data_IF_505482475619
#
_entry.id   IF_505482475619
#
_cell.length_a   1.000
_cell.length_b   1.000
_cell.length_c   1.000
_cell.angle_alpha   90.00
_cell.angle_beta   90.00
_cell.angle_gamma   90.00
#
_symmetry.space_group_name_H-M   'P 1'
#
loop_
_entity.id
_entity.type
_entity.pdbx_description
1 polymer ?
#
# COMPACT_ATOMS: atom_id res chain seq x y z
N UNK A 1 11.49 -21.97 14.76
CA UNK A 1 11.62 -22.15 12.96
C UNK A 1 10.71 -22.41 12.31
N UNK A 2 9.33 -22.85 12.61
CA UNK A 2 7.85 -23.10 11.76
C UNK A 2 7.70 -21.53 11.28
N UNK A 3 8.18 -20.69 12.18
CA UNK A 3 7.83 -19.07 11.59
C UNK A 3 8.29 -18.81 10.12
N UNK A 4 9.63 -18.97 10.18
CA UNK A 4 10.65 -18.19 9.06
C UNK A 4 10.83 -19.15 7.84
N UNK A 5 10.12 -20.74 8.29
CA UNK A 5 10.24 -21.48 6.96
C UNK A 5 8.72 -20.73 5.95
N UNK A 6 7.68 -20.61 6.79
CA UNK A 6 6.29 -20.02 6.20
C UNK A 6 6.25 -19.03 5.61
N UNK A 7 7.50 -18.00 6.32
CA UNK A 7 7.27 -16.18 5.70
C UNK A 7 8.41 -16.77 4.46
N UNK A 8 9.17 -17.32 4.72
CA UNK A 8 10.16 -17.48 3.27
C UNK A 8 9.03 -18.31 2.21
N UNK A 9 8.54 -19.13 2.15
CA UNK A 9 7.37 -19.71 1.32
C UNK A 9 6.29 -19.34 1.09
N UNK A 10 6.23 -17.63 2.07
CA UNK A 10 4.76 -16.93 1.36
C UNK A 10 5.52 -16.02 0.56
N UNK A 11 6.95 -15.34 0.32
CA UNK A 11 7.80 -14.39 0.02
C UNK A 11 7.85 -15.16 -1.43
N UNK A 12 8.34 -16.24 -1.45
CA UNK A 12 8.53 -17.29 -2.57
C UNK A 12 7.37 -17.48 -3.37
N UNK A 13 6.52 -17.85 -3.12
CA UNK A 13 5.09 -17.61 -3.63
C UNK A 13 4.54 -16.10 -4.01
N UNK A 14 4.71 -15.34 -3.65
CA UNK A 14 4.46 -14.02 -3.79
C UNK A 14 5.07 -13.42 -5.10
N UNK A 15 7.03 -14.01 -4.71
CA UNK A 15 7.82 -13.64 -5.84
C UNK A 15 7.16 -14.47 -7.54
N UNK A 16 6.73 -15.53 -7.31
CA UNK A 16 6.10 -16.38 -8.58
C UNK A 16 5.33 -15.93 -9.15
N UNK A 17 4.21 -15.49 -8.10
CA UNK A 17 2.52 -15.16 -8.87
C UNK A 17 2.99 -13.77 -9.35
N UNK A 18 3.83 -12.65 -8.72
CA UNK A 18 4.46 -11.66 -9.37
C UNK A 18 4.78 -11.12 -10.50
N UNK A 19 5.87 -12.45 -10.55
CA UNK A 19 6.93 -12.49 -11.66
C UNK A 19 6.16 -13.05 -13.13
N UNK A 20 4.82 -13.70 -12.76
CA UNK A 20 4.43 -14.72 -13.85
C UNK A 20 3.11 -13.86 -14.53
N UNK A 21 2.70 -12.75 -13.57
CA UNK A 21 1.29 -11.76 -13.78
C UNK A 21 1.35 -11.17 -14.50
N UNK A 22 2.18 -10.67 -15.60
CA UNK A 22 2.52 -9.31 -16.78
C UNK A 22 2.46 -10.12 -18.01
N UNK A 23 3.28 -11.37 -18.20
CA UNK A 23 3.04 -12.77 -19.28
C UNK A 23 1.89 -12.80 -19.34
N UNK A 24 1.09 -13.32 -18.41
CA UNK A 24 -0.24 -13.60 -18.51
C UNK A 24 -1.18 -11.90 -18.85
N UNK A 25 -0.98 -10.97 -18.23
CA UNK A 25 -1.63 -9.97 -18.69
C UNK A 25 -1.21 -9.33 -20.47
N UNK A 26 -0.31 -9.56 -20.42
CA UNK A 26 0.39 -9.58 -21.80
C UNK A 26 -0.80 -10.38 -23.03
N UNK A 27 -1.07 -11.66 -22.86
CA UNK A 27 -1.60 -12.36 -23.12
C UNK A 27 -3.18 -11.91 -23.54
N UNK A 28 -3.68 -11.84 -22.36
CA UNK A 28 -5.15 -11.32 -22.68
C UNK A 28 -5.64 -10.04 -22.61
N UNK A 29 -4.86 -8.83 -22.38
CA UNK A 29 -5.45 -7.92 -22.29
C UNK A 29 -5.36 -7.09 -23.47
N UNK A 30 -5.41 -7.71 -24.77
CA UNK A 30 -6.12 -7.67 -25.79
C UNK A 30 -7.91 -7.61 -26.38
N UNK A 31 -7.88 -9.01 -25.60
CA UNK A 31 -9.39 -9.69 -25.84
C UNK A 31 -10.21 -8.96 -24.62
N UNK A 32 -9.78 -8.79 -23.52
CA UNK A 32 -11.28 -8.22 -23.09
C UNK A 32 -10.96 -6.73 -22.85
N UNK A 33 -11.76 -5.95 -23.52
CA UNK A 33 -11.32 -4.32 -23.35
C UNK A 33 -12.33 -4.36 -22.00
N UNK A 34 -13.21 -4.21 -21.32
CA UNK A 34 -13.70 -3.77 -20.39
C UNK A 34 -13.05 -3.83 -18.62
N UNK A 35 -12.47 -2.50 -18.36
CA UNK A 35 -11.40 -2.17 -17.28
C UNK A 35 -12.40 -2.34 -16.04
N UNK A 36 -13.29 -1.99 -16.12
CA UNK A 36 -14.32 -1.88 -14.75
C UNK A 36 -14.81 -3.68 -14.84
N UNK A 37 -15.01 -4.60 -15.70
CA UNK A 37 -15.44 -6.05 -15.02
C UNK A 37 -14.68 -6.27 -15.12
N UNK A 38 -13.57 -6.35 -15.67
CA UNK A 38 -11.94 -7.40 -15.16
C UNK A 38 -11.83 -6.61 -13.57
N UNK A 39 -11.85 -4.99 -13.14
CA UNK A 39 -11.68 -5.51 -11.72
C UNK A 39 -12.42 -6.26 -11.02
N UNK A 40 -14.27 -5.85 -11.19
CA UNK A 40 -15.34 -6.52 -10.66
C UNK A 40 -15.07 -8.37 -10.45
N UNK A 41 -14.54 -8.87 -11.73
CA UNK A 41 -14.38 -10.48 -11.51
C UNK A 41 -13.01 -10.23 -10.68
N UNK A 42 -12.26 -9.52 -10.52
CA UNK A 42 -11.48 -10.00 -9.39
C UNK A 42 -11.25 -10.06 -8.14
N UNK A 43 -12.25 -9.06 -7.84
CA UNK A 43 -12.48 -8.38 -6.44
C UNK A 43 -13.10 -9.72 -6.08
N UNK A 44 -14.59 -10.08 -6.78
CA UNK A 44 -15.39 -11.11 -6.64
C UNK A 44 -14.77 -12.38 -6.39
N UNK A 45 -13.96 -13.06 -7.26
CA UNK A 45 -12.87 -13.90 -6.96
C UNK A 45 -12.27 -14.16 -5.39
N UNK A 46 -11.78 -12.30 -5.10
CA UNK A 46 -10.87 -12.34 -3.67
C UNK A 46 -12.00 -12.68 -2.59
N UNK A 47 -13.00 -12.02 -3.27
CA UNK A 47 -14.06 -12.94 -1.73
C UNK A 47 -14.39 -14.05 -1.71
N UNK A 48 -14.29 -15.01 -2.96
CA UNK A 48 -14.70 -16.36 -2.52
C UNK A 48 -13.59 -17.12 -2.33
N UNK A 49 -12.25 -16.37 -2.62
CA UNK A 49 -10.85 -16.95 -1.89
C UNK A 49 -10.67 -17.21 -0.69
N UNK A 50 -11.11 -15.88 0.04
CA UNK A 50 -11.38 -15.74 1.41
C UNK A 50 -12.25 -15.94 2.33
N UNK A 51 -13.57 -16.10 1.15
CA UNK A 51 -14.74 -16.62 2.53
C UNK A 51 -14.73 -17.99 2.40
N UNK A 52 -14.23 -18.69 1.20
CA UNK A 52 -14.39 -20.23 1.18
C UNK A 52 -13.51 -20.92 2.83
N UNK A 53 -12.29 -20.54 2.72
CA UNK A 53 -11.20 -21.08 3.43
C UNK A 53 -11.92 -20.39 5.08
N UNK A 54 -12.47 -19.75 5.19
CA UNK A 54 -13.40 -18.72 6.52
C UNK A 54 -14.16 -19.78 6.38
N UNK A 55 -15.43 -20.03 5.63
CA UNK A 55 -16.26 -20.85 6.03
C UNK A 55 -16.49 -22.39 6.52
N UNK A 56 -15.11 -23.18 5.88
CA UNK A 56 -14.23 -24.32 6.52
C UNK A 56 -14.15 -24.28 7.29
N UNK A 57 -13.10 -23.03 7.66
CA UNK A 57 -12.09 -23.14 9.22
C UNK A 57 -13.20 -23.36 10.55
N UNK A 58 -13.17 -24.05 11.17
CA UNK A 58 -13.85 -24.79 12.61
C UNK A 58 -13.10 -23.60 13.95
N UNK A 59 -14.05 -23.70 15.00
CA UNK A 59 -13.55 -22.63 16.48
C UNK A 59 -13.35 -20.99 15.74
N UNK A 60 -12.21 -20.80 16.80
CA UNK A 60 -12.18 -18.96 17.19
C UNK A 60 -11.96 -18.38 15.39
N UNK A 61 -11.48 -19.00 14.14
CA UNK A 61 -10.93 -18.42 13.39
C UNK A 61 -11.93 -18.34 12.35
N UNK A 62 -12.83 -19.23 12.57
CA UNK A 62 -14.18 -19.49 11.46
C UNK A 62 -15.22 -18.30 11.24
N UNK A 63 -15.87 -18.63 10.29
CA UNK A 63 -16.87 -16.97 9.52
C UNK A 63 -17.85 -17.31 10.83
N UNK A 64 -18.83 -18.12 11.43
CA UNK A 64 -19.77 -18.00 12.53
C UNK A 64 -18.68 -16.96 13.82
N UNK A 65 -17.93 -17.30 14.44
CA UNK A 65 -17.41 -16.83 15.00
C UNK A 65 -16.48 -15.22 14.96
N UNK A 66 -15.90 -15.30 13.99
CA UNK A 66 -15.49 -14.11 13.58
C UNK A 66 -16.93 -12.99 13.15
N UNK A 67 -17.40 -13.37 12.83
CA UNK A 67 -18.80 -12.63 12.92
C UNK A 67 -19.17 -12.15 14.03
N UNK A 68 -19.84 -13.22 15.00
CA UNK A 68 -20.43 -12.74 16.60
C UNK A 68 -18.88 -11.58 17.00
N UNK A 69 -17.64 -11.81 16.53
CA UNK A 69 -16.83 -10.68 17.23
C UNK A 69 -16.63 -9.05 16.37
N UNK A 70 -17.72 -9.31 15.24
CA UNK A 70 -17.31 -8.43 14.33
C UNK A 70 -18.04 -7.28 14.88
N UNK A 71 -17.25 -6.27 14.61
CA UNK A 71 -17.37 -4.63 15.32
C UNK A 71 -17.18 -3.77 14.03
N UNK A 72 -18.58 -3.21 13.14
CA UNK A 72 -18.99 -2.46 12.22
C UNK A 72 -17.89 -1.40 12.17
N UNK A 73 -17.99 -0.32 13.30
CA UNK A 73 -16.93 0.69 13.09
C UNK A 73 -15.40 0.49 13.58
N UNK A 74 -15.10 -0.59 14.03
CA UNK A 74 -13.33 -1.44 13.51
C UNK A 74 -13.43 -1.77 12.29
N UNK A 75 -14.64 -2.40 11.56
CA UNK A 75 -13.97 -2.51 10.20
C UNK A 75 -13.75 -1.46 8.88
N UNK A 76 -15.00 -0.76 9.54
CA UNK A 76 -15.12 0.68 8.54
C UNK A 76 -14.13 1.90 8.88
N UNK A 77 -13.63 1.75 10.47
CA UNK A 77 -11.80 2.44 10.23
C UNK A 77 -11.00 1.59 9.80
N UNK A 78 -10.56 0.73 9.45
CA UNK A 78 -9.50 0.03 8.86
C UNK A 78 -9.89 -0.56 7.73
N UNK A 79 -11.07 -0.64 6.74
CA UNK A 79 -10.79 -1.12 5.74
C UNK A 79 -11.41 -0.21 4.71
N UNK A 80 -12.70 0.70 5.10
CA UNK A 80 -13.42 1.83 4.45
C UNK A 80 -11.67 2.38 3.29
N UNK A 81 -10.48 3.08 3.69
CA UNK A 81 -9.80 3.89 3.24
C UNK A 81 -8.99 3.13 2.16
N UNK A 82 -8.18 2.05 2.38
CA UNK A 82 -7.93 0.99 2.21
C UNK A 82 -8.46 0.53 0.91
N UNK A 83 -9.71 0.39 1.11
CA UNK A 83 -10.44 -0.17 -0.35
C UNK A 83 -11.14 0.55 -0.72
N UNK A 84 -11.03 1.93 -0.87
CA UNK A 84 -11.08 2.71 -1.86
C UNK A 84 -9.57 3.26 -2.65
N UNK A 85 -8.63 3.46 -1.99
CA UNK A 85 -7.59 3.22 -2.30
C UNK A 85 -7.37 2.00 -3.46
N UNK A 86 -7.52 1.03 -3.05
CA UNK A 86 -7.39 0.13 -3.72
C UNK A 86 -8.19 -0.57 -4.87
N UNK A 87 -9.76 -0.11 -4.97
CA UNK A 87 -10.40 -0.15 -5.89
C UNK A 87 -9.70 1.24 -6.87
N UNK A 88 -9.59 2.15 -6.57
CA UNK A 88 -8.35 3.40 -7.47
C UNK A 88 -7.33 2.66 -7.93
N UNK A 89 -6.28 2.32 -7.53
CA UNK A 89 -5.71 1.63 -7.83
C UNK A 89 -5.79 0.91 -8.83
N UNK A 90 -6.42 -0.28 -8.77
CA UNK A 90 -6.99 -1.49 -9.66
C UNK A 90 -7.53 -0.80 -11.06
N UNK A 91 -8.58 0.18 -10.41
CA UNK A 91 -8.55 0.49 -11.91
C UNK A 91 -7.81 1.31 -12.44
N UNK A 92 -6.52 2.17 -12.68
CA UNK A 92 -5.62 2.45 -12.93
C UNK A 92 -4.93 1.58 -13.51
N UNK A 93 -4.05 0.50 -12.70
CA UNK A 93 -3.75 -0.14 -13.12
C UNK A 93 -4.33 -1.19 -14.38
N UNK A 94 -5.17 -1.83 -14.34
CA UNK A 94 -6.42 -1.96 -15.58
C UNK A 94 -6.23 -1.04 -16.57
N UNK A 95 -6.04 0.35 -16.54
CA UNK A 95 -5.79 1.42 -17.75
C UNK A 95 -4.88 1.33 -18.32
N UNK A 96 -3.93 1.28 -16.84
CA UNK A 96 -1.85 1.33 -17.89
C UNK A 96 -1.49 -0.01 -18.48
N UNK A 97 -2.57 -0.98 -18.62
CA UNK A 97 -2.26 -2.44 -18.72
C UNK A 97 -2.37 -1.94 -20.38
N UNK A 98 -3.69 -1.79 -20.49
CA UNK A 98 -3.90 -1.67 -21.97
C UNK A 98 -3.16 -0.22 -22.68
N UNK A 99 -2.60 0.80 -21.97
CA UNK A 99 -1.62 1.75 -22.86
C UNK A 99 -0.09 1.26 -23.09
N UNK A 100 0.34 0.23 -22.02
CA UNK A 100 1.73 0.49 -21.73
C UNK A 100 1.72 -1.44 -21.93
N UNK A 101 3.41 -1.62 -22.68
CA UNK A 101 3.22 -3.01 -22.91
C UNK A 101 3.84 -3.44 -21.04
N UNK A 102 3.98 -4.94 -20.96
CA UNK A 102 3.96 -5.79 -20.02
C UNK A 102 5.03 -5.47 -19.05
N UNK A 103 5.99 -5.26 -19.99
CA UNK A 103 7.42 -5.10 -19.09
C UNK A 103 7.37 -3.77 -18.52
N UNK A 104 7.04 -2.90 -19.63
CA UNK A 104 7.13 -1.54 -18.94
C UNK A 104 6.43 -1.21 -17.79
N UNK A 105 4.94 -1.46 -17.97
CA UNK A 105 3.63 -1.73 -17.06
C UNK A 105 4.31 -2.44 -15.64
N UNK A 106 5.07 -3.00 -15.79
CA UNK A 106 5.46 -3.94 -14.72
C UNK A 106 6.43 -2.93 -13.76
N UNK A 107 7.58 -2.62 -14.36
CA UNK A 107 8.52 -2.07 -14.20
C UNK A 107 8.03 -0.87 -12.64
N UNK A 108 7.00 0.40 -13.60
CA UNK A 108 6.75 1.51 -13.23
C UNK A 108 5.59 1.40 -11.78
N UNK A 109 4.80 -0.05 -12.31
CA UNK A 109 4.03 0.21 -11.00
C UNK A 109 4.42 -0.51 -9.64
N UNK A 110 5.93 -1.01 -10.22
CA UNK A 110 6.46 -1.97 -8.61
C UNK A 110 7.64 -1.22 -8.52
N UNK A 111 8.76 -0.18 -9.39
CA UNK A 111 9.25 0.80 -8.70
C UNK A 111 9.47 1.84 -8.27
N UNK A 112 8.78 2.14 -6.80
CA UNK A 112 7.53 2.91 -6.21
C UNK A 112 9.01 4.20 -6.08
N UNK A 113 8.52 5.58 -6.12
CA UNK A 113 8.93 6.75 -5.75
C UNK A 113 10.43 7.24 -6.63
N UNK A 114 11.77 6.46 -6.69
CA UNK A 114 12.89 6.80 -6.74
C UNK A 114 12.99 6.53 -8.37
N UNK A 115 11.79 6.03 -9.28
CA UNK A 115 12.44 6.13 -10.47
C UNK A 115 11.69 7.19 -11.46
N UNK A 116 10.06 7.28 -10.36
CA UNK A 116 9.39 8.55 -11.48
C UNK A 116 10.07 9.95 -11.26
N UNK A 117 10.90 10.32 -10.61
CA UNK A 117 11.33 11.63 -10.53
C UNK A 117 12.79 11.51 -11.46
N UNK A 118 13.46 10.46 -11.82
CA UNK A 118 14.59 10.42 -12.28
C UNK A 118 14.08 9.94 -14.04
N UNK A 119 13.22 9.45 -14.45
CA UNK A 119 12.82 9.02 -15.66
C UNK A 119 11.61 10.13 -16.20
N UNK A 120 10.95 10.79 -15.34
CA UNK A 120 10.50 12.14 -15.54
C UNK A 120 11.14 13.28 -16.31
N UNK A 121 12.24 13.30 -15.42
CA UNK A 121 13.89 13.93 -15.93
C UNK A 121 14.44 13.53 -16.95
N UNK A 122 14.69 12.34 -16.91
CA UNK A 122 15.36 11.68 -18.66
C UNK A 122 14.71 11.72 -19.41
N UNK A 123 13.24 11.27 -19.68
CA UNK A 123 12.28 11.05 -20.68
C UNK A 123 12.16 12.33 -21.63
N UNK A 124 12.46 13.22 -20.65
CA UNK A 124 11.82 14.71 -21.28
C UNK A 124 12.75 15.41 -22.26
N UNK A 125 13.90 14.84 -22.21
CA UNK A 125 14.99 15.35 -23.28
C UNK A 125 15.08 14.96 -24.47
N UNK A 126 14.24 14.42 -24.70
CA UNK A 126 14.02 14.00 -26.20
C UNK A 126 12.46 13.20 -26.85
N UNK A 127 11.95 13.48 -27.09
CA UNK A 127 10.76 13.07 -28.37
C UNK A 127 9.73 13.71 -28.33
N UNK A 128 8.84 13.84 -29.29
CA UNK A 128 7.67 14.05 -29.52
C UNK A 128 6.88 13.31 -30.68
N UNK A 129 5.57 13.78 -30.57
CA UNK A 129 4.51 13.57 -31.51
C UNK A 129 3.64 11.73 -30.72
N UNK A 130 2.28 13.13 -30.35
CA UNK A 130 0.78 12.29 -30.26
C UNK A 130 0.51 10.84 -29.43
N UNK A 131 1.63 10.02 -29.57
CA UNK A 131 1.35 8.46 -29.27
C UNK A 131 2.44 8.59 -28.07
N UNK A 132 2.62 9.30 -27.37
CA UNK A 132 3.76 9.67 -26.62
C UNK A 132 2.25 9.85 -25.52
N UNK A 133 1.31 10.68 -25.24
CA UNK A 133 0.53 11.46 -24.89
C UNK A 133 -0.68 9.78 -24.24
N UNK A 134 -0.65 8.98 -24.92
CA UNK A 134 -1.30 7.59 -24.45
C UNK A 134 -0.40 6.87 -23.57
N UNK A 135 1.14 6.58 -23.86
CA UNK A 135 2.50 6.53 -22.92
C UNK A 135 2.53 6.76 -21.85
N UNK A 136 2.62 8.22 -21.89
CA UNK A 136 2.63 8.93 -20.61
C UNK A 136 0.84 9.47 -19.63
N UNK A 137 0.05 8.77 -20.28
CA UNK A 137 -0.92 8.71 -19.23
C UNK A 137 -1.13 7.65 -18.60
N UNK A 138 -0.40 6.21 -19.30
CA UNK A 138 -0.78 5.03 -18.82
C UNK A 138 0.73 5.25 -17.63
N UNK A 139 2.00 5.97 -18.02
CA UNK A 139 3.10 6.01 -16.84
C UNK A 139 2.05 6.55 -15.64
N UNK A 140 1.72 7.85 -15.52
CA UNK A 140 1.34 8.49 -14.66
C UNK A 140 0.17 7.83 -13.99
N UNK A 141 -0.49 6.95 -14.15
CA UNK A 141 -1.98 5.89 -14.04
C UNK A 141 -0.86 4.87 -13.03
N UNK A 142 0.05 4.53 -13.76
CA UNK A 142 0.84 2.96 -12.80
C UNK A 142 1.28 4.08 -11.65
N UNK A 143 2.08 5.01 -11.97
CA UNK A 143 2.95 5.69 -10.44
C UNK A 143 1.65 6.02 -9.15
N UNK A 144 0.97 6.87 -10.36
CA UNK A 144 -0.23 7.28 -8.99
C UNK A 144 -0.90 5.78 -8.17
N UNK A 145 -0.87 4.77 -9.05
CA UNK A 145 -1.32 3.35 -8.64
C UNK A 145 -0.23 3.11 -7.43
N UNK A 146 1.12 3.05 -7.47
CA UNK A 146 1.65 2.64 -7.01
C UNK A 146 1.99 3.31 -5.56
N UNK A 147 1.69 4.49 -5.55
CA UNK A 147 1.82 5.73 -4.11
C UNK A 147 0.73 5.22 -3.08
N UNK A 148 -0.54 4.93 -4.07
CA UNK A 148 -1.59 4.23 -3.43
C UNK A 148 -1.30 3.20 -2.88
N UNK A 149 -1.30 2.26 -3.75
CA UNK A 149 -0.71 0.97 -3.09
C UNK A 149 0.41 1.14 -2.08
N UNK A 150 1.11 1.56 -1.72
CA UNK A 150 2.03 1.87 -0.64
C UNK A 150 1.33 2.17 0.85
N UNK A 151 0.03 3.39 0.58
CA UNK A 151 -0.31 3.85 1.44
C UNK A 151 -1.52 3.18 2.16
N UNK A 152 -2.29 2.04 1.41
CA UNK A 152 -2.76 0.89 1.58
C UNK A 152 -2.08 0.24 2.18
N UNK A 153 -1.01 -0.39 2.07
CA UNK A 153 -0.12 -1.52 2.62
C UNK A 153 -0.04 -1.09 3.92
N UNK A 154 0.52 -0.24 4.03
CA UNK A 154 1.04 0.54 5.45
C UNK A 154 -0.18 0.56 6.57
N UNK A 155 -2.04 1.07 6.07
CA UNK A 155 -3.03 0.77 6.84
C UNK A 155 -3.21 -0.36 7.06
N UNK A 156 -3.27 -1.28 6.10
CA UNK A 156 -3.58 -2.85 6.43
C UNK A 156 -2.69 -3.37 7.07
N UNK A 157 -1.23 -2.97 6.90
CA UNK A 157 -0.03 -3.81 8.33
C UNK A 157 -0.47 -3.39 9.30
N UNK A 158 -1.03 -2.09 9.43
CA UNK A 158 -1.36 -1.84 11.01
C UNK A 158 -2.39 -2.63 11.90
N UNK A 159 -3.88 -2.99 10.80
CA UNK A 159 -4.72 -3.39 11.39
C UNK A 159 -4.55 -5.05 11.15
N UNK A 160 -3.94 -5.75 10.67
CA UNK A 160 -3.10 -6.80 10.59
C UNK A 160 -2.21 -7.48 11.77
N UNK A 161 -1.28 -6.58 11.95
CA UNK A 161 -0.49 -6.55 12.72
C UNK A 161 -0.39 -5.90 14.09
N UNK A 162 -1.02 -5.07 14.22
CA UNK A 162 -1.20 -4.28 16.14
C UNK A 162 -3.00 -4.86 16.02
N UNK A 163 -2.98 -4.34 15.21
CA UNK A 163 -4.87 -5.14 15.70
C UNK A 163 -4.70 -6.60 15.41
N UNK A 164 -4.59 -7.32 15.07
CA UNK A 164 -4.44 -9.13 15.25
C UNK A 164 -6.01 -9.48 14.54
N UNK A 165 -6.03 -8.48 13.62
CA UNK A 165 -7.60 -8.74 12.68
C UNK A 165 -7.12 -10.26 12.03
N UNK A 166 -8.43 -10.96 12.06
CA UNK A 166 -8.33 -11.70 10.91
C UNK A 166 -8.11 -11.46 9.53
N UNK A 167 -6.55 -12.13 8.93
CA UNK A 167 -6.61 -11.79 7.23
C UNK A 167 -7.58 -12.22 6.29
N UNK A 168 -8.42 -13.13 6.42
CA UNK A 168 -9.66 -13.60 6.03
C UNK A 168 -10.38 -12.58 5.74
N UNK A 169 -10.84 -12.54 7.03
CA UNK A 169 -11.85 -11.45 7.03
C UNK A 169 -11.58 -10.14 6.78
N UNK A 170 -10.40 -9.61 6.93
CA UNK A 170 -9.93 -8.42 6.44
C UNK A 170 -10.02 -8.21 4.62
N UNK A 171 -9.47 -9.32 4.13
CA UNK A 171 -9.85 -9.96 2.61
C UNK A 171 -11.46 -9.50 1.86
N UNK A 172 -12.18 -10.03 2.95
CA UNK A 172 -13.67 -10.36 3.04
C UNK A 172 -14.35 -8.89 3.03
N UNK A 173 -13.99 -7.64 3.63
CA UNK A 173 -14.57 -6.58 3.48
C UNK A 173 -13.78 -5.66 2.83
N UNK A 174 -12.50 -5.97 2.83
CA UNK A 174 -11.89 -5.37 1.50
C UNK A 174 -12.42 -5.17 0.21
N UNK A 175 -13.17 -6.53 0.08
CA UNK A 175 -13.61 -6.82 -1.51
C UNK A 175 -14.95 -6.53 -1.48
N UNK A 176 -15.87 -7.11 -0.46
CA UNK A 176 -17.21 -6.41 -0.66
C UNK A 176 -17.01 -5.04 -0.80
N UNK A 177 -16.20 -3.94 0.02
CA UNK A 177 -15.84 -2.36 -0.08
C UNK A 177 -15.84 -2.13 -1.29
N UNK A 178 -14.89 -2.99 -1.97
CA UNK A 178 -14.49 -2.69 -3.49
C UNK A 178 -15.70 -2.69 -4.50
N UNK A 179 -16.70 -3.97 -4.32
CA UNK A 179 -17.79 -4.41 -5.15
C UNK A 179 -18.38 -3.09 -4.78
N UNK A 180 -18.99 -2.70 -3.95
CA UNK A 180 -19.48 -1.71 -3.37
C UNK A 180 -19.54 -0.50 -4.34
N UNK A 181 -17.74 -0.08 -3.91
CA UNK A 181 -17.40 1.29 -4.46
C UNK A 181 -17.57 1.21 -5.53
N UNK A 182 -17.60 -0.15 -7.06
CA UNK A 182 -17.63 0.13 -8.23
C UNK A 182 -18.99 0.16 -8.60
N UNK A 183 -19.80 -0.30 -8.15
CA UNK A 183 -21.16 -0.36 -8.13
C UNK A 183 -21.62 0.90 -8.27
N UNK A 184 -21.46 1.98 -6.86
CA UNK A 184 -21.55 3.29 -7.12
C UNK A 184 -20.61 4.02 -8.02
N UNK A 185 -19.46 3.85 -8.37
CA UNK A 185 -19.05 4.62 -9.26
C UNK A 185 -19.45 4.37 -10.54
N UNK A 186 -20.42 3.54 -10.88
CA UNK A 186 -20.97 2.97 -11.81
C UNK A 186 -22.62 3.99 -12.02
N UNK A 187 -23.08 3.40 -11.11
CA UNK A 187 -24.22 4.53 -10.99
C UNK A 187 -23.84 6.13 -11.14
N UNK A 188 -23.16 6.48 -10.68
CA UNK A 188 -22.93 8.08 -10.67
C UNK A 188 -22.35 8.07 -12.16
N UNK A 189 -21.18 7.43 -12.81
CA UNK A 189 -21.37 7.57 -14.31
C UNK A 189 -22.44 7.70 -15.09
N UNK A 190 -23.07 6.39 -14.73
CA UNK A 190 -24.54 6.41 -15.81
C UNK A 190 -25.33 7.76 -15.31
N UNK A 191 -25.66 8.17 -14.10
CA UNK A 191 -26.17 9.74 -14.11
C UNK A 191 -25.89 10.78 -14.51
N UNK A 192 -24.31 10.97 -14.40
CA UNK A 192 -23.46 11.90 -14.89
C UNK A 192 -23.36 12.07 -16.97
N UNK A 193 -23.04 11.02 -17.09
CA UNK A 193 -22.84 10.53 -18.78
C UNK A 193 -24.32 9.93 -18.92
N UNK A 194 -25.39 10.95 -19.44
CA UNK A 194 -26.88 10.74 -20.17
C UNK A 194 -26.61 10.17 -21.17
N UNK A 195 -26.10 8.29 -21.12
CA UNK A 195 -25.57 7.92 -22.47
C UNK A 195 -26.61 7.73 -23.27
N UNK A 196 -27.01 8.24 -23.96
CA UNK A 196 -28.09 8.00 -25.02
C UNK A 196 -27.71 6.85 -26.20
N UNK A 197 -26.97 6.45 -26.24
CA UNK A 197 -26.62 4.80 -26.26
C UNK A 197 -26.50 3.52 -25.99
N UNK A 198 -27.69 2.95 -25.98
CA UNK A 198 -28.13 1.76 -25.33
C UNK A 198 -27.25 0.51 -26.50
N UNK A 199 -25.48 0.66 -26.82
CA UNK A 199 -24.95 -0.81 -27.54
C UNK A 199 -24.59 -1.06 -25.78
N UNK A 200 -25.73 -2.38 -26.20
CA UNK A 200 -25.77 -3.63 -25.57
C UNK A 200 -24.01 -4.49 -25.88
N UNK A 201 -22.93 -3.70 -25.71
CA UNK A 201 -22.09 -4.66 -26.28
C UNK A 201 -21.87 -5.67 -25.32
N UNK A 202 -22.31 -6.71 -25.63
CA UNK A 202 -22.16 -8.17 -24.80
C UNK A 202 -21.23 -7.71 -23.75
N UNK A 203 -21.19 -7.61 -22.29
CA UNK A 203 -19.98 -7.63 -21.56
C UNK A 203 -19.18 -8.47 -21.41
N UNK A 204 -19.50 -9.40 -22.07
CA UNK A 204 -18.45 -10.67 -22.05
C UNK A 204 -18.13 -11.34 -23.31
N UNK A 205 -18.12 -10.37 -24.71
CA UNK A 205 -17.03 -10.26 -25.45
C UNK A 205 -15.79 -10.28 -25.34
N UNK A 206 -15.22 -11.32 -25.90
CA UNK A 206 -13.47 -11.76 -25.69
C UNK A 206 -13.00 -12.26 -23.88
N UNK A 207 -13.69 -12.90 -23.88
CA UNK A 207 -13.77 -13.57 -22.71
C UNK A 207 -13.09 -15.03 -22.82
N UNK A 208 -11.96 -15.56 -22.75
CA UNK A 208 -11.48 -16.70 -23.04
C UNK A 208 -10.88 -17.45 -21.51
N UNK A 209 -10.92 -19.00 -21.31
CA UNK A 209 -10.52 -19.28 -19.94
C UNK A 209 -9.33 -19.00 -20.07
N UNK A 210 -8.28 -18.39 -20.70
CA UNK A 210 -7.07 -17.98 -20.91
C UNK A 210 -7.22 -16.34 -19.61
N UNK A 211 -8.24 -15.67 -19.82
CA UNK A 211 -8.35 -14.57 -19.13
C UNK A 211 -9.11 -15.05 -17.51
N UNK A 212 -10.15 -15.79 -17.54
CA UNK A 212 -10.25 -16.38 -16.43
C UNK A 212 -9.26 -16.64 -15.45
N UNK A 213 -8.05 -17.46 -15.88
CA UNK A 213 -6.85 -18.56 -15.47
C UNK A 213 -6.14 -16.94 -14.90
N UNK A 214 -6.07 -16.01 -16.10
CA UNK A 214 -5.37 -15.09 -15.45
C UNK A 214 -5.40 -13.84 -13.97
N UNK A 215 -7.17 -13.78 -14.47
CA UNK A 215 -7.80 -13.23 -12.65
C UNK A 215 -7.70 -13.74 -11.78
N UNK A 216 -8.12 -15.13 -11.88
CA UNK A 216 -7.52 -16.29 -10.77
C UNK A 216 -6.50 -16.15 -10.36
N UNK A 217 -4.92 -15.63 -10.85
CA UNK A 217 -3.77 -15.49 -10.37
C UNK A 217 -4.10 -14.03 -9.71
N UNK A 218 -4.69 -13.28 -10.70
CA UNK A 218 -4.34 -11.97 -10.28
C UNK A 218 -5.18 -11.92 -8.42
N UNK A 219 -6.05 -12.43 -8.64
CA UNK A 219 -7.07 -12.54 -7.20
C UNK A 219 -6.49 -13.30 -6.52
N UNK A 220 -5.84 -14.59 -6.10
CA UNK A 220 -4.81 -14.98 -5.74
C UNK A 220 -3.62 -14.57 -5.05
N UNK A 221 -3.09 -13.66 -5.92
CA UNK A 221 -1.96 -12.74 -5.53
C UNK A 221 -1.78 -12.02 -4.92
N UNK A 222 -3.69 -11.01 -4.94
CA UNK A 222 -4.33 -10.43 -3.82
C UNK A 222 -4.39 -10.48 -2.69
N UNK A 223 -4.87 -11.87 -2.11
CA UNK A 223 -4.97 -12.52 -1.26
C UNK A 223 -4.01 -12.65 -0.36
N UNK A 224 -2.94 -13.52 -1.34
CA UNK A 224 -1.33 -13.90 -1.12
C UNK A 224 -0.87 -12.46 -0.21
N UNK A 225 -0.86 -11.12 -1.06
CA UNK A 225 -0.35 -9.93 -0.71
C UNK A 225 -0.85 -10.03 0.73
N UNK A 226 -2.12 -10.35 1.50
CA UNK A 226 -2.23 -9.88 2.85
C UNK A 226 -1.69 -11.03 3.71
N UNK A 227 -1.71 -12.21 3.42
CA UNK A 227 -0.37 -13.47 4.24
C UNK A 227 0.99 -12.67 4.47
N UNK A 228 1.19 -12.20 3.30
CA UNK A 228 2.98 -11.40 3.61
C UNK A 228 2.92 -10.34 4.43
N UNK A 229 1.78 -9.44 4.45
CA UNK A 229 1.84 -8.39 5.35
C UNK A 229 1.32 -8.39 6.45
N UNK A 230 0.43 -9.59 6.89
CA UNK A 230 0.34 -10.34 7.88
C UNK A 230 1.56 -10.96 8.99
N UNK A 231 2.72 -11.39 7.76
CA UNK A 231 3.15 -12.80 8.58
C UNK A 231 4.80 -11.95 8.40
N UNK A 232 5.46 -11.08 7.37
CA UNK A 232 6.22 -10.86 6.87
C UNK A 232 6.51 -9.30 7.36
N UNK A 233 5.68 -8.57 6.76
CA UNK A 233 5.38 -6.85 6.31
C UNK A 233 5.22 -6.71 5.19
N UNK A 234 5.13 -5.15 5.02
CA UNK A 234 4.95 -4.78 3.48
C UNK A 234 5.95 -4.12 3.04
N UNK A 235 6.97 -4.32 3.61
CA UNK A 235 8.86 -3.47 3.05
C UNK A 235 9.09 -5.22 3.14
N UNK A 236 8.93 -6.29 3.46
CA UNK A 236 9.49 -7.45 2.72
C UNK A 236 8.78 -7.61 1.76
N UNK A 237 7.57 -7.69 1.33
CA UNK A 237 6.62 -7.89 0.37
C UNK A 237 7.34 -7.25 -0.68
N UNK A 238 7.76 -5.66 -0.71
CA UNK A 238 8.65 -5.40 -1.57
C UNK A 238 9.70 -5.69 -2.66
N UNK A 239 10.51 -6.39 -1.33
CA UNK A 239 11.62 -7.14 -2.05
C UNK A 239 10.88 -8.23 -2.50
N UNK A 240 9.86 -9.06 -2.14
CA UNK A 240 9.64 -10.26 -2.66
C UNK A 240 8.98 -9.65 -4.59
N UNK A 241 8.41 -8.61 -4.45
CA UNK A 241 7.66 -7.94 -5.63
C UNK A 241 9.12 -7.38 -6.64
N UNK A 242 10.19 -6.65 -5.86
CA UNK A 242 11.66 -6.70 -6.61
C UNK A 242 12.17 -8.00 -7.66
N UNK A 243 12.20 -8.82 -6.69
CA UNK A 243 12.59 -10.44 -7.39
C UNK A 243 11.53 -10.61 -8.46
N UNK A 244 10.38 -10.55 -8.37
CA UNK A 244 9.46 -11.15 -8.96
C UNK A 244 9.57 -10.23 -10.48
N UNK A 245 9.89 -9.30 -10.47
CA UNK A 245 10.46 -8.41 -11.92
C UNK A 245 11.14 -9.50 -12.39
N UNK A 246 12.52 -9.60 -12.08
CA UNK A 246 13.84 -10.37 -12.33
C UNK A 246 12.80 -11.73 -13.08
N UNK A 247 12.07 -12.31 -12.56
CA UNK A 247 11.73 -13.55 -13.30
C UNK A 247 10.24 -13.22 -14.31
N UNK A 248 9.97 -11.92 -13.90
CA UNK A 248 8.94 -11.54 -15.35
C UNK A 248 9.99 -11.16 -16.45
N UNK A 249 11.45 -10.56 -16.15
CA UNK A 249 12.19 -10.29 -17.47
C UNK A 249 12.61 -11.63 -18.12
N UNK A 250 13.02 -12.37 -17.29
CA UNK A 250 13.29 -13.63 -17.71
C UNK A 250 12.16 -14.53 -18.55
N UNK A 251 10.85 -14.62 -18.30
CA UNK A 251 9.66 -14.78 -18.84
C UNK A 251 9.47 -14.16 -20.06
N UNK A 252 9.51 -13.08 -20.22
CA UNK A 252 9.25 -11.91 -21.33
C UNK A 252 10.31 -12.36 -22.18
N UNK A 253 11.09 -12.35 -21.85
CA UNK A 253 12.39 -12.48 -22.77
C UNK A 253 12.59 -14.28 -23.58
N UNK A 254 12.17 -15.09 -22.86
CA UNK A 254 12.02 -16.47 -23.21
C UNK A 254 10.64 -16.62 -23.85
N UNK A 255 9.38 -16.31 -23.90
CA UNK A 255 8.41 -16.83 -24.44
C UNK A 255 7.57 -15.46 -25.64
N UNK A 256 7.83 -13.96 -24.92
CA UNK A 256 7.41 -13.00 -26.10
C UNK A 256 8.93 -12.36 -27.41
N UNK A 257 10.04 -13.01 -26.80
CA UNK A 257 11.30 -12.78 -27.53
C UNK A 257 11.48 -11.48 -27.35
N UNK A 258 11.49 -10.72 -26.56
CA UNK A 258 11.64 -9.05 -26.32
C UNK A 258 12.88 -9.21 -25.07
N UNK A 259 13.57 -8.72 -25.88
CA UNK A 259 14.77 -8.59 -24.71
C UNK A 259 14.55 -7.73 -23.81
N UNK A 260 14.82 -7.95 -22.85
CA UNK A 260 14.71 -6.83 -21.41
C UNK A 260 15.56 -5.46 -21.85
N UNK A 261 14.84 -4.90 -21.96
CA UNK A 261 16.18 -3.71 -22.53
C UNK A 261 17.03 -3.13 -21.41
N UNK A 262 18.31 -2.89 -21.92
CA UNK A 262 19.23 -2.50 -20.74
C UNK A 262 19.23 -1.59 -19.51
N UNK A 263 18.34 -0.42 -20.21
CA UNK A 263 17.46 0.13 -19.19
C UNK A 263 16.66 -0.26 -18.00
N UNK A 264 16.30 -1.38 -18.37
CA UNK A 264 15.04 -2.16 -17.38
C UNK A 264 15.98 -3.21 -17.04
N UNK A 265 17.03 -3.80 -16.77
CA UNK A 265 17.96 -4.23 -16.09
C UNK A 265 19.22 -3.44 -15.01
N UNK A 266 19.08 -2.38 -16.05
CA UNK A 266 19.83 -1.24 -14.53
C UNK A 266 18.99 -0.81 -13.47
N UNK A 267 18.01 -0.51 -13.89
CA UNK A 267 16.81 -0.10 -12.89
C UNK A 267 16.20 -1.41 -12.42
N UNK A 268 16.18 -2.77 -12.80
CA UNK A 268 16.26 -3.68 -11.75
C UNK A 268 16.95 -4.00 -10.58
N UNK A 269 18.46 -3.78 -11.08
CA UNK A 269 19.40 -3.94 -10.22
C UNK A 269 19.75 -3.17 -8.84
N UNK A 270 19.59 -1.33 -9.59
CA UNK A 270 19.66 -0.14 -8.39
C UNK A 270 18.48 -0.51 -7.80
N UNK A 271 17.43 -0.43 -8.18
CA UNK A 271 16.00 -1.08 -7.07
C UNK A 271 16.51 -2.48 -5.61
N UNK A 272 17.46 -3.43 -6.71
CA UNK A 272 17.68 -4.56 -5.78
C UNK A 272 18.54 -3.89 -5.12
N UNK A 273 19.48 -3.36 -5.04
CA UNK A 273 20.80 -2.81 -3.89
C UNK A 273 20.23 -1.56 -3.21
N UNK A 274 19.62 -0.65 -3.79
CA UNK A 274 18.69 0.02 -2.63
C UNK A 274 18.15 -0.53 -1.56
N UNK A 275 16.95 -1.54 -2.35
CA UNK A 275 16.44 -2.25 -0.79
C UNK A 275 17.42 -3.32 -0.33
N UNK A 276 18.02 -3.62 -0.83
CA UNK A 276 19.05 -4.54 0.04
C UNK A 276 19.65 -3.75 1.22
N UNK A 277 20.43 -2.45 0.97
CA UNK A 277 21.08 -1.16 1.66
C UNK A 277 20.16 -1.36 2.98
N UNK A 278 18.40 -0.67 2.63
CA UNK A 278 17.71 -0.38 3.46
C UNK A 278 17.38 -1.42 4.40
N UNK A 279 17.77 -2.66 3.94
CA UNK A 279 17.83 -4.27 4.84
C UNK A 279 18.79 -4.11 6.01
N UNK A 280 19.89 -3.87 5.39
CA UNK A 280 21.45 -4.09 6.21
C UNK A 280 21.28 -3.27 7.00
N UNK A 281 21.13 -2.21 6.82
CA UNK A 281 21.22 -0.65 7.70
C UNK A 281 19.48 -0.44 8.21
N UNK A 282 18.84 -1.07 8.96
CA UNK A 282 17.17 -0.87 9.26
C UNK A 282 17.68 0.76 9.89
N UNK A 283 16.39 1.59 10.14
CA UNK A 283 16.34 2.72 11.07
C UNK A 283 16.61 2.35 12.49
N UNK A 284 17.72 3.12 13.14
CA UNK A 284 17.62 2.91 14.62
C UNK A 284 16.62 2.61 14.88
N UNK A 285 15.49 2.03 16.25
CA UNK A 285 14.10 2.60 17.01
C UNK A 285 15.13 3.59 17.59
N UNK A 286 13.92 4.70 17.19
CA UNK A 286 14.18 5.94 18.43
C UNK A 286 13.49 5.37 19.67
N UNK A 287 14.37 4.99 20.82
CA UNK A 287 13.74 4.75 22.07
C UNK A 287 13.30 5.87 22.86
N UNK A 288 11.63 5.47 23.53
CA UNK A 288 10.97 6.54 24.10
C UNK A 288 11.43 7.09 24.82
N UNK A 289 12.36 7.91 24.80
CA UNK A 289 13.08 9.04 25.96
C UNK A 289 12.41 10.31 25.29
N UNK A 290 11.63 10.39 24.39
CA UNK A 290 11.47 11.67 24.17
C UNK A 290 9.97 11.75 24.41
N UNK A 291 9.15 10.57 24.52
CA UNK A 291 7.69 10.30 24.79
C UNK A 291 7.27 11.27 26.31
N UNK A 292 8.28 11.77 27.43
CA UNK A 292 8.34 11.92 28.43
C UNK A 292 8.11 13.31 28.44
N UNK A 293 8.72 13.73 27.89
CA UNK A 293 8.52 15.32 27.88
C UNK A 293 6.82 16.11 27.24
N UNK A 294 6.33 15.25 26.48
CA UNK A 294 4.50 15.22 26.12
C UNK A 294 3.80 14.13 26.52
N UNK A 295 4.09 13.68 27.64
CA UNK A 295 2.99 13.50 28.86
C UNK A 295 2.04 14.70 29.32
N UNK A 296 2.78 15.91 29.47
CA UNK A 296 1.78 16.56 30.19
C UNK A 296 0.55 17.15 28.86
N UNK A 297 0.74 16.72 27.64
CA UNK A 297 0.29 17.74 26.73
C UNK A 297 -0.52 16.89 25.99
N UNK A 298 -0.65 15.23 26.38
CA UNK A 298 -1.61 14.65 25.73
C UNK A 298 -2.48 13.61 26.85
N UNK A 299 -2.54 14.18 28.10
CA UNK A 299 -3.15 14.00 28.92
C UNK A 299 -4.74 14.69 28.80
N UNK A 300 -5.77 13.51 28.94
CA UNK A 300 -7.12 14.62 28.64
C UNK A 300 -7.53 15.24 29.49
N UNK A 301 -8.05 16.54 29.85
CA UNK A 301 -8.85 17.62 30.78
C UNK A 301 -9.07 16.32 31.80
N UNK A 302 -8.80 16.85 33.12
CA UNK A 302 -8.87 16.20 34.44
C UNK A 302 -10.17 16.72 34.34
N UNK A 303 -11.87 16.12 34.75
CA UNK A 303 -12.76 17.29 34.51
C UNK A 303 -12.77 16.38 36.38
N UNK A 304 -12.20 17.83 36.77
CA UNK A 304 -12.49 18.17 38.80
C UNK A 304 -13.85 18.36 38.48
N UNK A 305 -14.91 17.31 39.29
CA UNK A 305 -15.80 17.45 39.73
C UNK A 305 -15.81 18.00 41.31
N UNK A 306 -16.35 19.03 41.34
CA UNK A 306 -16.02 19.63 42.63
C UNK A 306 -17.42 19.27 43.19
N UNK A 307 -16.85 18.40 43.66
CA UNK A 307 -18.15 17.91 45.08
C UNK A 307 -17.93 19.01 45.98
N UNK A 308 -18.63 19.24 46.40
CA UNK A 308 -18.96 20.47 47.12
C UNK A 308 -19.29 19.79 48.86
N UNK A 309 -17.98 19.36 48.95
CA UNK A 309 -18.21 19.70 50.59
C UNK A 309 -16.88 19.02 51.30
N UNK A 310 -16.27 20.29 51.86
CA UNK A 310 -15.11 20.45 53.02
C UNK A 310 -14.03 21.71 52.71
N UNK A 311 -14.00 22.63 53.53
CA UNK A 311 -13.44 23.55 53.25
C UNK A 311 -12.03 23.03 54.38
N UNK A 312 -10.95 22.80 53.92
CA UNK A 312 -9.68 22.98 54.86
C UNK A 312 -8.35 23.63 53.81
N UNK A 313 -8.03 24.45 54.61
CA UNK A 313 -7.18 25.29 53.63
C UNK A 313 -5.45 24.86 54.35
N UNK A 314 -4.97 24.61 53.23
CA UNK A 314 -3.54 24.44 53.18
C UNK A 314 -2.64 24.91 52.39
N UNK A 315 -1.41 25.82 52.80
CA UNK A 315 -0.53 26.91 52.39
C UNK A 315 0.36 26.65 51.60
N UNK A 316 0.29 25.20 50.73
CA UNK A 316 1.60 24.55 50.02
C UNK A 316 1.55 25.09 48.55
N UNK A 317 0.77 26.00 47.93
CA UNK A 317 0.79 26.01 46.57
C UNK A 317 1.68 27.31 45.55
N UNK A 318 1.92 28.42 47.25
CA UNK A 318 2.35 29.68 46.56
C UNK A 318 4.00 29.65 46.91
N UNK A 319 4.31 28.58 47.44
CA UNK A 319 5.65 28.02 47.47
C UNK A 319 6.57 27.40 45.89
N UNK A 320 5.72 26.44 45.30
CA UNK A 320 6.57 26.28 44.36
C UNK A 320 6.37 26.96 42.86
N UNK A 321 5.07 27.76 42.82
CA UNK A 321 5.20 29.04 41.96
C UNK A 321 6.63 29.66 41.83
N UNK A 322 7.10 30.11 42.92
CA UNK A 322 8.52 31.04 43.54
C UNK A 322 9.71 30.06 42.80
N UNK A 323 9.65 29.09 42.63
CA UNK A 323 10.88 28.18 41.89
C UNK A 323 10.92 28.00 40.89
N UNK A 324 10.02 27.85 40.73
CA UNK A 324 9.71 28.20 38.58
C UNK A 324 10.14 29.57 37.81
N UNK A 325 9.93 30.35 38.82
CA UNK A 325 9.81 32.02 38.15
C UNK A 325 11.92 31.96 38.39
N UNK A 326 12.32 31.55 39.02
CA UNK A 326 13.72 31.87 39.44
C UNK A 326 14.73 30.76 38.10
N UNK A 327 14.22 29.98 38.02
CA UNK A 327 15.04 29.02 36.88
C UNK A 327 14.76 29.43 35.60
N UNK A 328 13.95 30.17 35.45
CA UNK A 328 13.37 31.11 33.80
C UNK A 328 14.67 31.82 34.04
N UNK A 329 15.25 32.86 35.00
CA UNK A 329 16.01 34.12 34.59
C UNK A 329 17.19 33.86 34.62
N UNK A 330 18.07 32.82 34.81
CA UNK A 330 18.97 32.22 34.49
C UNK A 330 19.54 31.42 32.75
N UNK A 331 18.63 31.71 32.36
CA UNK A 331 19.18 30.93 31.04
C UNK A 331 18.87 32.12 30.43
N UNK A 332 19.25 32.97 30.30
CA UNK A 332 19.05 34.47 29.64
C UNK A 332 20.50 34.98 29.00
N UNK A 333 21.49 34.36 29.98
CA UNK A 333 22.85 35.09 29.93
C UNK A 333 23.49 34.35 29.03
N UNK A 334 23.60 35.24 27.51
CA UNK A 334 24.22 34.76 26.56
C UNK A 334 26.21 35.00 26.83
N UNK A 335 27.15 34.04 26.97
CA UNK A 335 28.25 34.15 26.90
C UNK A 335 28.79 34.65 25.74
N UNK A 336 28.94 36.28 25.28
CA UNK A 336 30.11 37.01 24.61
C UNK A 336 31.29 36.44 24.80
N UNK A 337 32.23 35.17 24.10
CA UNK A 337 33.60 35.21 23.88
C UNK A 337 34.74 35.83 23.37
N UNK A 338 35.48 36.57 23.64
CA UNK A 338 36.60 37.48 23.22
C UNK A 338 37.44 37.17 22.19
N UNK A 339 37.63 37.92 21.21
CA UNK A 339 38.41 37.83 20.40
C UNK A 339 40.31 37.58 21.04
N UNK A 340 41.08 37.05 20.89
CA UNK A 340 42.44 36.85 20.84
C UNK A 340 43.13 36.59 19.53
N UNK A 341 43.89 37.84 19.12
CA UNK A 341 44.60 37.74 18.37
C UNK A 341 46.43 37.54 18.79
N UNK A 342 47.25 37.26 17.89
CA UNK A 342 47.94 36.96 18.01
C UNK A 342 49.46 35.47 18.04
N UNK A 343 49.75 34.69 17.40
CA UNK A 343 51.05 34.96 16.69
C UNK A 343 52.21 34.01 18.15
N UNK A 344 53.09 33.36 17.48
CA UNK A 344 54.47 32.79 17.43
C UNK A 344 55.07 31.42 18.15
N UNK A 345 55.26 30.75 16.97
CA UNK A 345 57.00 30.55 16.17
C UNK A 345 56.62 29.49 15.09
#
# INVERSE_FOLDING_TARGET
MASTARQATLLLLLTLQVGVQPLLMGWYASEARDVRLRVGVVEFLKLLLALVPLSLTRGEAGLLNQLKTWKLRAAIATTVLPALIYVMQNLLNHAAVVALDGVTFNVLNQTKIIWTALLVYLLLEDAGQRDDAVAFTGMYQALLAAVLSALAGSIIQRALQREKRNQYMVTVELSVLGELTLLVLAGVQDGLMQSSDGDSQDMWEGWSVMTLAALLCQALGGVLVGFVIRDCGNVEKSFAVVAGMGITALLETHFNGKPFGHNALVAMALVAISTALYTLNPPAKKTSADTSELEPFLAPPTVVTVSSNSVHTSSTSRQEMRRSVRQMQILSEVPTAPRQLEAIV
#
